data_IF_506139307321
#
_entry.id   IF_506139307321
#
_cell.length_a   1.000
_cell.length_b   1.000
_cell.length_c   1.000
_cell.angle_alpha   90.00
_cell.angle_beta   90.00
_cell.angle_gamma   90.00
#
_symmetry.space_group_name_H-M   'P 1'
#
loop_
_entity.id
_entity.type
_entity.pdbx_description
1 polymer ?
#
# COMPACT_ATOMS: atom_id res chain seq x y z
N UNK A 1 1.64 -10.73 0.94
CA UNK A 1 0.73 -10.55 1.77
C UNK A 1 1.15 -10.98 3.34
N UNK A 2 1.29 -12.19 3.45
CA UNK A 2 1.83 -12.82 4.52
C UNK A 2 3.45 -12.19 5.22
N UNK A 3 4.25 -12.26 3.59
CA UNK A 3 5.66 -10.94 4.54
C UNK A 3 5.40 -10.06 5.19
N UNK A 4 4.41 -8.98 4.66
CA UNK A 4 3.72 -7.67 5.00
C UNK A 4 3.51 -7.72 6.09
N UNK A 5 2.42 -8.86 6.51
CA UNK A 5 1.67 -8.74 7.73
C UNK A 5 2.65 -9.22 8.74
N UNK A 6 3.68 -10.03 8.46
CA UNK A 6 4.45 -10.43 9.64
C UNK A 6 5.32 -9.23 10.38
N UNK A 7 5.85 -8.31 9.09
CA UNK A 7 6.57 -6.92 9.17
C UNK A 7 5.68 -6.38 10.30
N UNK A 8 4.30 -5.73 9.80
CA UNK A 8 3.57 -4.82 10.02
C UNK A 8 3.27 -5.33 11.77
N UNK A 9 2.88 -6.43 12.26
CA UNK A 9 3.06 -7.17 13.32
C UNK A 9 4.41 -7.03 14.14
N UNK A 10 5.30 -6.98 13.55
CA UNK A 10 6.82 -6.94 14.04
C UNK A 10 6.91 -5.56 14.50
N UNK A 11 6.40 -4.64 13.62
CA UNK A 11 6.76 -2.97 13.93
C UNK A 11 5.91 -2.18 15.27
N UNK A 12 4.83 -3.36 15.71
CA UNK A 12 3.91 -2.91 16.87
C UNK A 12 3.13 -1.76 16.71
N UNK A 13 2.76 -1.01 15.56
CA UNK A 13 1.95 0.03 15.10
C UNK A 13 0.81 -0.65 13.89
N UNK A 14 -0.43 -0.39 14.93
CA UNK A 14 -1.47 -0.97 13.97
C UNK A 14 -2.04 -0.20 12.78
N UNK A 15 -1.90 -1.05 11.74
CA UNK A 15 -2.38 -0.30 10.53
C UNK A 15 -3.05 -1.58 9.52
N UNK A 16 -3.86 -0.60 8.54
CA UNK A 16 -4.32 -1.72 7.98
C UNK A 16 -3.71 -2.27 6.75
N UNK A 17 -3.58 -3.35 6.05
CA UNK A 17 -3.50 -3.99 4.99
C UNK A 17 -4.34 -4.60 3.85
N UNK A 18 -4.06 -3.11 2.70
CA UNK A 18 -5.45 -3.23 1.82
C UNK A 18 -4.22 -4.27 0.79
N UNK A 19 -5.40 -5.33 0.78
CA UNK A 19 -4.48 -6.54 -0.73
C UNK A 19 -5.44 -6.26 -1.75
N UNK A 20 -5.10 -5.31 -2.96
CA UNK A 20 -5.68 -5.34 -4.01
C UNK A 20 -5.20 -6.76 -4.90
N UNK A 21 -6.76 -6.86 -5.42
CA UNK A 21 -6.59 -8.83 -6.04
C UNK A 21 -5.87 -8.44 -7.68
N UNK A 22 -4.59 -8.88 -7.36
CA UNK A 22 -3.94 -9.28 -8.87
C UNK A 22 -3.92 -10.86 -9.01
N UNK A 23 -4.80 -11.74 -9.01
CA UNK A 23 -5.26 -12.84 -9.29
C UNK A 23 -3.76 -13.87 -8.22
N UNK A 24 -3.27 -13.35 -7.55
CA UNK A 24 -2.57 -13.61 -6.94
C UNK A 24 -0.59 -13.84 -7.18
N UNK A 25 -0.79 -12.87 -7.79
CA UNK A 25 0.91 -12.07 -8.65
C UNK A 25 1.59 -11.79 -7.30
N UNK A 26 2.78 -11.47 -7.74
CA UNK A 26 3.65 -11.00 -7.22
C UNK A 26 3.30 -9.23 -7.07
N UNK A 27 4.04 -8.10 -6.28
CA UNK A 27 3.89 -6.63 -6.59
C UNK A 27 4.69 -6.53 -7.57
N UNK A 28 5.63 -6.97 -8.47
CA UNK A 28 6.34 -6.10 -9.68
C UNK A 28 5.96 -6.99 -10.95
N UNK A 29 5.36 -8.36 -10.50
CA UNK A 29 4.27 -9.00 -12.15
C UNK A 29 3.00 -8.63 -12.27
N UNK A 30 2.26 -8.33 -10.74
CA UNK A 30 1.18 -7.53 -11.02
C UNK A 30 1.39 -6.36 -11.42
N UNK A 31 2.45 -5.28 -11.35
CA UNK A 31 2.62 -4.10 -11.78
C UNK A 31 2.91 -3.81 -13.43
N UNK A 32 3.58 -5.12 -13.60
CA UNK A 32 4.49 -5.44 -15.22
C UNK A 32 3.38 -5.62 -16.10
N UNK A 33 2.10 -6.54 -15.65
CA UNK A 33 1.34 -7.33 -16.18
C UNK A 33 -0.62 -6.24 -15.81
N UNK A 34 0.33 -5.24 -15.04
CA UNK A 34 -1.29 -4.30 -15.34
C UNK A 34 -2.21 -4.61 -14.85
N UNK A 35 -2.34 -5.55 -13.94
CA UNK A 35 -3.17 -6.11 -12.59
C UNK A 35 -2.89 -5.35 -11.14
N UNK A 36 -1.76 -4.15 -11.37
CA UNK A 36 -2.07 -3.40 -9.82
C UNK A 36 -1.79 -2.22 -10.53
N UNK A 37 -2.49 -1.02 -10.79
CA UNK A 37 -2.70 0.35 -11.73
C UNK A 37 -3.54 0.61 -10.75
N UNK A 38 -3.37 2.36 -10.54
CA UNK A 38 -4.31 3.50 -9.65
C UNK A 38 -5.57 3.25 -10.02
N UNK A 39 -6.52 2.55 -11.16
CA UNK A 39 -7.74 2.30 -11.11
C UNK A 39 -8.00 0.83 -10.22
N UNK A 40 -7.19 -0.33 -10.05
CA UNK A 40 -7.79 -1.15 -9.35
C UNK A 40 -7.25 -0.84 -7.96
N UNK A 41 -6.28 0.27 -7.31
CA UNK A 41 -5.96 0.99 -6.06
C UNK A 41 -7.45 1.61 -6.05
N UNK A 42 -7.70 2.37 -6.67
CA UNK A 42 -9.07 2.97 -6.13
C UNK A 42 -10.46 2.29 -6.05
N UNK A 43 -10.28 1.51 -6.85
CA UNK A 43 -11.87 0.27 -6.42
C UNK A 43 -11.47 -0.31 -5.20
N UNK A 44 -10.51 -0.75 -5.05
CA UNK A 44 -10.04 -2.01 -3.92
C UNK A 44 -10.48 -0.49 -2.61
N UNK A 45 -10.14 0.74 -2.62
CA UNK A 45 -9.96 1.86 -1.49
C UNK A 45 -11.78 1.51 -1.35
N UNK A 46 -12.67 1.68 -2.84
CA UNK A 46 -14.15 2.27 -2.61
C UNK A 46 -14.89 0.78 -2.44
N UNK A 47 -14.14 -0.26 -2.65
CA UNK A 47 -15.19 -1.52 -1.84
C UNK A 47 -14.89 -1.93 -0.80
N UNK A 48 -13.60 -1.55 -0.37
CA UNK A 48 -13.81 -2.10 0.80
C UNK A 48 -13.74 -0.90 2.32
N UNK A 49 -14.64 0.33 1.61
CA UNK A 49 -14.61 1.48 2.60
C UNK A 49 -14.06 1.99 3.27
N UNK A 50 -12.26 2.06 2.85
CA UNK A 50 -11.18 2.64 3.59
C UNK A 50 -11.09 3.82 4.41
N UNK A 51 -11.63 5.04 3.87
CA UNK A 51 -12.09 6.15 4.10
C UNK A 51 -13.17 6.14 5.39
N UNK A 52 -13.67 5.23 5.56
CA UNK A 52 -14.80 4.85 7.05
C UNK A 52 -13.88 4.16 7.97
N UNK A 53 -12.86 3.49 7.69
CA UNK A 53 -11.58 3.10 8.79
C UNK A 53 -10.75 4.11 9.01
N UNK A 54 -10.04 4.66 8.30
CA UNK A 54 -9.38 5.92 9.09
C UNK A 54 -9.63 6.96 9.30
N UNK A 55 -8.91 8.15 9.75
CA UNK A 55 -9.74 9.49 9.78
C UNK A 55 -8.71 10.54 8.59
N UNK A 56 -7.47 9.81 8.74
CA UNK A 56 -6.94 10.55 7.41
C UNK A 56 -7.39 10.09 5.56
N UNK A 57 -6.49 11.00 5.01
CA UNK A 57 -6.02 10.29 3.47
C UNK A 57 -4.53 10.42 3.16
N UNK A 58 -4.21 9.12 3.53
CA UNK A 58 -2.87 8.67 3.62
C UNK A 58 -2.40 7.17 3.19
N UNK A 59 -1.72 7.12 2.50
CA UNK A 59 -1.45 5.60 2.36
C UNK A 59 0.11 5.19 1.93
N UNK A 60 0.65 3.61 2.10
CA UNK A 60 1.71 3.56 2.00
C UNK A 60 1.74 2.30 0.87
N UNK A 61 2.92 2.94 -0.24
CA UNK A 61 2.63 1.70 -1.64
C UNK A 61 3.96 0.97 -1.26
N UNK A 62 4.21 -0.09 -1.67
CA UNK A 62 5.82 -0.39 -1.94
C UNK A 62 6.86 0.08 -2.58
N UNK A 63 7.71 0.54 -2.30
CA UNK A 63 8.69 1.22 -2.72
C UNK A 63 9.37 0.43 -4.16
N UNK A 64 8.73 -0.66 -4.62
CA UNK A 64 9.19 -1.35 -6.02
C UNK A 64 8.20 -0.31 -7.22
N UNK A 65 7.17 0.10 -6.92
CA UNK A 65 6.19 0.69 -7.47
C UNK A 65 5.99 2.03 -7.09
N UNK A 66 7.25 3.02 -6.73
CA UNK A 66 7.21 4.26 -6.61
C UNK A 66 6.51 5.08 -7.54
N UNK A 67 7.17 4.69 -8.82
CA UNK A 67 6.79 5.39 -10.11
C UNK A 67 5.30 6.03 -10.06
N UNK A 68 4.36 4.92 -9.86
CA UNK A 68 2.96 5.22 -10.08
C UNK A 68 2.59 6.21 -9.05
N UNK A 69 3.47 6.63 -7.86
CA UNK A 69 2.75 7.20 -6.61
C UNK A 69 1.95 8.55 -7.23
N UNK A 70 2.26 9.06 -8.35
CA UNK A 70 1.58 10.71 -8.92
C UNK A 70 -0.01 10.07 -9.02
N UNK A 71 0.36 9.58 -10.03
CA UNK A 71 -1.37 8.57 -11.01
C UNK A 71 -1.88 8.10 -9.78
N UNK A 72 -1.34 7.45 -8.42
CA UNK A 72 -2.41 7.04 -7.15
C UNK A 72 -3.07 8.30 -6.54
N UNK A 73 -2.06 9.59 -6.44
CA UNK A 73 -2.61 10.61 -5.86
C UNK A 73 -3.75 11.07 -6.37
N UNK A 74 -3.45 11.63 -7.73
CA UNK A 74 -4.46 11.42 -8.74
C UNK A 74 -5.73 11.00 -8.52
N UNK A 75 -5.71 9.99 -8.75
CA UNK A 75 -6.67 9.09 -9.31
C UNK A 75 -7.65 9.09 -7.71
N UNK A 76 -6.79 8.57 -6.48
CA UNK A 76 -7.62 8.71 -5.19
C UNK A 76 -7.78 9.76 -4.38
N UNK A 77 -7.19 10.78 -4.34
CA UNK A 77 -7.22 12.02 -3.83
C UNK A 77 -6.25 11.80 -2.61
N UNK A 78 -5.60 10.55 -2.33
CA UNK A 78 -5.03 10.53 -0.90
C UNK A 78 -3.61 10.76 -1.30
N UNK A 79 -2.78 10.99 -0.32
CA UNK A 79 -1.21 10.93 0.09
C UNK A 79 -0.48 9.74 0.02
N UNK A 80 -0.14 9.59 -1.19
CA UNK A 80 1.36 8.33 -1.65
C UNK A 80 2.39 8.52 -1.17
N UNK A 81 2.51 7.69 0.32
CA UNK A 81 3.93 7.76 0.71
C UNK A 81 4.28 6.09 0.13
N UNK A 82 6.09 6.76 -0.40
CA UNK A 82 6.91 5.80 -1.13
C UNK A 82 7.46 4.79 0.54
N UNK A 83 6.91 3.38 0.81
CA UNK A 83 7.72 2.64 1.19
C UNK A 83 9.19 1.86 1.01
N UNK A 84 9.49 1.16 1.89
CA UNK A 84 10.79 0.38 1.75
C UNK A 84 10.32 -0.64 0.31
N UNK A 85 11.35 -1.09 -0.46
CA UNK A 85 11.22 -2.04 -1.71
C UNK A 85 11.05 -3.17 -0.80
N UNK A 86 11.71 -3.71 -0.09
CA UNK A 86 11.59 -5.08 0.66
C UNK A 86 11.17 -4.81 2.64
N UNK A 87 9.87 -5.41 2.57
CA UNK A 87 8.92 -5.48 3.89
C UNK A 87 9.64 -5.29 4.96
N UNK A 88 11.23 -6.44 5.26
CA UNK A 88 11.90 -6.41 6.73
C UNK A 88 12.28 -4.87 7.09
N UNK A 89 12.16 -3.46 5.87
CA UNK A 89 12.48 -2.30 6.57
C UNK A 89 10.99 -1.67 6.80
N UNK A 90 9.92 -2.47 6.49
CA UNK A 90 8.87 -1.86 6.99
C UNK A 90 8.60 -1.11 8.44
N UNK A 91 9.05 -1.98 9.74
CA UNK A 91 8.91 -1.60 11.25
C UNK A 91 9.50 -0.40 11.17
N UNK A 92 10.67 -0.20 10.63
CA UNK A 92 12.06 1.04 11.00
C UNK A 92 11.16 2.27 10.20
N UNK A 93 10.71 1.93 8.89
CA UNK A 93 10.18 3.14 8.13
C UNK A 93 8.81 3.66 8.82
N UNK A 94 7.75 2.87 9.77
CA UNK A 94 6.72 3.56 10.09
C UNK A 94 6.70 3.73 11.38
N UNK A 95 8.02 3.25 12.09
CA UNK A 95 8.61 4.16 13.53
C UNK A 95 8.95 5.60 12.81
N UNK A 96 9.70 5.93 11.73
CA UNK A 96 9.78 6.89 11.29
C UNK A 96 9.19 7.89 10.78
N UNK A 97 8.04 7.52 10.10
CA UNK A 97 6.97 8.17 9.39
C UNK A 97 5.73 8.23 9.43
N UNK A 98 5.10 7.83 10.81
CA UNK A 98 4.29 7.74 11.33
C UNK A 98 4.24 7.64 12.65
N UNK A 99 5.41 8.09 13.53
CA UNK A 99 5.24 7.78 15.16
C UNK A 99 5.56 9.48 15.26
#
# INVERSE_FOLDING_TARGET
YYTVESDVEASRIPAYILVVDTEGTSVLTAYSGDKLNEECVKAAIDKFEVEKKVSHRKMIIPGYVAVMSGKLEEATGWEVLVGPRESSMLPKYLQEVWS
#
